data_IF_751525377603
#
_entry.id   IF_751525377603
#
_cell.length_a   1.000
_cell.length_b   1.000
_cell.length_c   1.000
_cell.angle_alpha   90.00
_cell.angle_beta   90.00
_cell.angle_gamma   90.00
#
_symmetry.space_group_name_H-M   'P 1'
#
loop_
_entity.id
_entity.type
_entity.pdbx_description
1 polymer ?
#
# COMPACT_ATOMS: atom_id res chain seq x y z
N UNK A 1 -27.55 3.70 27.88
CA UNK A 1 -26.24 3.80 26.82
C UNK A 1 -25.32 3.38 27.16
N UNK A 2 -24.85 2.65 26.47
CA UNK A 2 -23.32 1.25 26.84
C UNK A 2 -22.61 2.74 26.07
N UNK A 3 -21.58 3.43 26.67
CA UNK A 3 -20.08 4.21 26.73
C UNK A 3 -19.26 2.85 26.63
N UNK A 4 -19.47 1.81 25.48
CA UNK A 4 -18.33 1.37 25.12
C UNK A 4 -16.98 2.01 24.41
N UNK A 5 -15.94 2.33 25.64
CA UNK A 5 -15.55 3.08 25.74
C UNK A 5 -14.20 2.84 24.76
N UNK A 6 -13.83 3.23 23.32
CA UNK A 6 -13.12 3.11 22.65
C UNK A 6 -12.12 3.59 23.08
N UNK A 7 -10.94 2.06 23.38
CA UNK A 7 -9.82 2.45 24.35
C UNK A 7 -8.75 2.71 24.23
N UNK A 8 -8.82 3.49 22.52
CA UNK A 8 -7.69 3.56 21.21
C UNK A 8 -6.55 2.67 20.75
N UNK A 9 -7.13 1.72 21.26
CA UNK A 9 -6.48 -0.01 20.88
C UNK A 9 -7.22 -0.42 18.79
N UNK A 10 -5.83 -0.26 18.54
CA UNK A 10 -5.63 -0.91 16.87
C UNK A 10 -5.19 -2.07 17.08
N UNK A 11 -5.84 -2.90 15.99
CA UNK A 11 -4.93 -4.04 15.42
C UNK A 11 -3.49 -3.68 14.93
N UNK A 12 -2.59 -4.67 15.29
CA UNK A 12 -1.13 -4.76 15.09
C UNK A 12 -1.07 -4.41 13.21
N UNK A 13 -1.80 -5.05 12.66
CA UNK A 13 -2.17 -5.24 10.82
C UNK A 13 -2.03 -2.95 11.19
N UNK A 14 -3.00 -2.63 11.37
CA UNK A 14 -2.71 -1.15 11.22
C UNK A 14 -1.85 -0.22 11.46
N UNK A 15 -0.97 -0.53 12.19
CA UNK A 15 0.69 -0.05 13.10
C UNK A 15 1.26 -0.73 11.88
N UNK A 16 1.02 -1.84 11.40
CA UNK A 16 2.04 -2.28 10.84
C UNK A 16 2.11 -1.64 9.09
N UNK A 17 0.24 -1.91 8.60
CA UNK A 17 0.81 -0.94 7.11
C UNK A 17 0.94 0.76 7.20
N UNK A 18 0.47 1.30 8.47
CA UNK A 18 1.14 2.56 8.35
C UNK A 18 2.50 2.83 8.62
N UNK A 19 3.06 1.95 9.31
CA UNK A 19 4.95 1.71 9.05
C UNK A 19 5.64 1.75 7.83
N UNK A 20 4.56 0.75 6.94
CA UNK A 20 4.97 0.75 5.86
C UNK A 20 4.78 1.84 4.37
N UNK A 21 3.84 3.05 5.08
CA UNK A 21 3.60 3.46 4.47
C UNK A 21 2.03 2.76 3.45
N UNK A 22 1.95 1.62 3.78
CA UNK A 22 0.42 1.42 2.76
C UNK A 22 -0.54 2.17 2.70
N UNK A 23 -1.36 2.42 1.54
CA UNK A 23 -2.66 3.22 1.56
C UNK A 23 -3.50 2.15 1.99
N UNK A 24 -4.85 2.19 2.22
CA UNK A 24 -5.98 2.06 2.39
C UNK A 24 -6.23 1.22 1.02
N UNK A 25 -6.15 2.49 -0.11
CA UNK A 25 -6.85 2.17 -1.93
C UNK A 25 -5.26 0.96 -2.26
N UNK A 26 -4.31 1.12 -1.73
CA UNK A 26 -3.50 -0.05 -2.07
C UNK A 26 -4.26 -1.51 -1.94
N UNK A 27 -3.98 -1.67 -0.47
CA UNK A 27 -4.89 -2.62 0.72
C UNK A 27 -6.01 -3.44 -0.33
N UNK A 28 -7.37 -2.27 -0.38
CA UNK A 28 -7.94 -2.57 -1.15
C UNK A 28 -7.86 -2.76 -2.23
N UNK A 29 -6.80 -2.60 -3.07
CA UNK A 29 -7.02 -2.98 -4.90
C UNK A 29 -5.87 -4.60 -4.73
N UNK A 30 -5.27 -4.79 -3.20
CA UNK A 30 -4.88 -5.87 -3.47
C UNK A 30 -5.70 -7.22 -2.66
N UNK A 31 -6.42 -6.41 -1.73
CA UNK A 31 -7.61 -7.33 -1.29
C UNK A 31 -8.58 -7.68 -1.46
N UNK A 32 -9.17 -7.04 -2.62
CA UNK A 32 -10.77 -6.86 -3.04
C UNK A 32 -11.28 -6.36 -1.73
N UNK A 33 -11.21 -5.76 -0.54
CA UNK A 33 -12.22 -5.44 0.28
C UNK A 33 -11.91 -3.85 0.30
N UNK A 34 -13.19 -3.53 0.38
CA UNK A 34 -13.52 -1.88 0.32
C UNK A 34 -12.73 -1.63 1.63
N UNK A 35 -12.35 0.09 1.06
CA UNK A 35 -11.37 0.59 2.37
C UNK A 35 -12.53 0.97 3.42
N UNK A 36 -13.64 1.03 3.33
CA UNK A 36 -14.21 1.40 4.68
C UNK A 36 -14.79 0.14 5.33
N UNK A 37 -14.50 -1.26 4.97
CA UNK A 37 -14.10 -2.36 5.52
C UNK A 37 -12.74 -2.88 5.87
N UNK A 38 -12.04 -2.42 5.39
CA UNK A 38 -10.54 -2.37 6.21
C UNK A 38 -9.83 -1.01 7.36
N UNK A 39 -10.88 -0.01 7.07
CA UNK A 39 -10.72 0.36 7.90
C UNK A 39 -11.45 0.25 9.53
N UNK A 40 -12.84 -0.38 9.49
CA UNK A 40 -13.88 -1.30 10.57
C UNK A 40 -13.04 -2.24 11.02
N UNK A 41 -12.22 -3.15 10.65
CA UNK A 41 -11.37 -3.93 10.58
C UNK A 41 -10.27 -3.68 12.12
N UNK A 42 -9.88 -2.12 11.28
CA UNK A 42 -8.11 -1.77 11.55
C UNK A 42 -8.46 -0.93 13.65
N UNK A 43 -9.92 -0.51 13.09
CA UNK A 43 -10.15 0.12 14.25
C UNK A 43 -11.02 -0.86 15.18
N UNK A 44 -11.00 -2.35 15.06
CA UNK A 44 -11.69 -3.43 15.71
C UNK A 44 -13.50 -3.33 15.81
N UNK A 45 -13.73 -2.43 15.06
CA UNK A 45 -15.13 -2.08 14.61
C UNK A 45 -16.01 -3.29 13.67
N UNK A 46 -15.51 -4.25 13.60
CA UNK A 46 -15.87 -5.54 13.15
C UNK A 46 -15.21 -6.75 13.55
N UNK A 47 -16.05 -7.83 14.08
CA UNK A 47 -15.59 -9.15 13.79
C UNK A 47 -14.39 -9.92 12.67
N UNK A 48 -13.62 -9.86 12.83
CA UNK A 48 -12.46 -10.50 12.25
C UNK A 48 -12.45 -11.80 11.72
N UNK A 49 -12.60 -12.62 10.69
CA UNK A 49 -12.72 -13.81 10.60
C UNK A 49 -11.64 -14.12 9.77
N UNK A 50 -11.02 -15.85 10.42
CA UNK A 50 -9.89 -16.25 9.44
C UNK A 50 -9.42 -16.24 8.06
N UNK A 51 -10.24 -16.21 7.21
CA UNK A 51 -10.62 -16.05 5.67
C UNK A 51 -10.18 -14.11 5.15
N UNK A 52 -10.79 -13.13 5.88
CA UNK A 52 -10.56 -12.18 6.03
C UNK A 52 -9.14 -11.41 6.28
N UNK A 53 -8.19 -12.44 7.47
CA UNK A 53 -7.07 -12.63 8.03
C UNK A 53 -6.44 -13.05 6.53
N UNK A 54 -6.32 -13.82 5.95
CA UNK A 54 -5.57 -14.57 4.81
C UNK A 54 -5.70 -13.59 3.88
N UNK A 55 -6.81 -12.93 3.18
CA UNK A 55 -6.96 -11.82 1.93
C UNK A 55 -6.09 -10.59 2.49
N UNK A 56 -5.85 -10.33 3.79
CA UNK A 56 -5.19 -9.09 4.49
C UNK A 56 -3.80 -9.35 4.36
N UNK A 57 -3.76 -10.42 4.68
CA UNK A 57 -2.24 -10.91 5.20
C UNK A 57 -1.46 -10.87 3.41
N UNK A 58 -1.88 -11.71 2.28
CA UNK A 58 -1.67 -11.74 1.13
C UNK A 58 -1.65 -10.33 0.36
N UNK A 59 -2.47 -9.62 1.05
CA UNK A 59 -2.55 -8.30 -0.10
C UNK A 59 -1.67 -7.51 0.79
N UNK A 60 -1.11 -7.71 1.86
CA UNK A 60 0.43 -7.17 2.44
C UNK A 60 1.48 -7.62 1.32
N UNK A 61 1.03 -8.71 1.54
CA UNK A 61 2.75 -9.15 1.11
C UNK A 61 3.06 -9.32 -0.65
N UNK A 62 1.79 -8.67 -1.61
CA UNK A 62 1.61 -8.66 -2.62
C UNK A 62 2.01 -7.54 -2.61
N UNK A 63 1.56 -6.07 -1.86
CA UNK A 63 2.00 -4.57 -2.44
C UNK A 63 3.44 -4.30 -2.05
N UNK A 64 3.99 -5.06 -0.64
CA UNK A 64 5.13 -5.08 -0.46
C UNK A 64 6.17 -5.42 -1.64
N UNK A 65 5.78 -6.85 -1.77
CA UNK A 65 6.40 -7.69 -3.58
C UNK A 65 6.84 -6.49 -4.41
N UNK A 66 5.27 -6.07 -5.15
CA UNK A 66 5.15 -5.24 -6.18
C UNK A 66 5.81 -4.25 -6.09
N UNK A 67 5.74 -3.30 -5.11
CA UNK A 67 6.73 -2.03 -4.26
C UNK A 67 8.23 -2.43 -4.42
N UNK A 68 8.87 -3.52 -4.16
CA UNK A 68 9.74 -3.76 -3.99
C UNK A 68 10.66 -4.11 -5.52
N UNK A 69 9.54 -4.71 -6.52
CA UNK A 69 10.18 -4.68 -8.06
C UNK A 69 10.24 -3.61 -8.65
N UNK A 70 9.06 -2.83 -8.70
CA UNK A 70 9.45 -1.41 -8.64
C UNK A 70 10.25 -0.64 -8.78
N UNK A 71 10.90 -0.66 -7.36
CA UNK A 71 11.95 -0.02 -6.71
C UNK A 71 12.92 -0.47 -7.56
N UNK A 72 13.30 -1.98 -7.22
CA UNK A 72 14.40 -2.16 -8.53
C UNK A 72 14.56 -2.08 -9.64
N UNK A 73 13.45 -1.44 -10.93
CA UNK A 73 13.66 -1.03 -12.25
C UNK A 73 13.80 0.21 -12.38
N UNK A 74 12.64 1.30 -11.10
CA UNK A 74 13.28 2.57 -11.20
C UNK A 74 15.01 2.74 -10.68
N UNK A 75 15.61 2.27 -10.09
CA UNK A 75 16.49 2.23 -9.43
C UNK A 75 17.93 1.47 -10.92
N UNK A 76 17.22 0.66 -11.63
CA UNK A 76 18.07 0.71 -12.92
C UNK A 76 18.20 1.88 -13.48
N UNK A 77 16.82 1.78 -14.21
CA UNK A 77 16.37 3.41 -14.92
C UNK A 77 16.88 4.34 -14.64
N UNK A 78 16.97 4.38 -13.27
CA UNK A 78 17.33 6.07 -13.12
C UNK A 78 18.83 5.84 -13.08
N UNK A 79 19.86 4.41 -12.60
CA UNK A 79 21.57 4.54 -13.10
C UNK A 79 21.80 4.31 -14.48
N UNK A 80 21.05 4.17 -15.39
CA UNK A 80 20.84 4.10 -17.24
C UNK A 80 21.14 5.82 -16.89
N UNK A 81 20.51 6.58 -16.78
CA UNK A 81 19.87 7.91 -17.23
C UNK A 81 21.08 9.01 -16.22
N UNK A 82 21.59 8.51 -15.06
CA UNK A 82 21.93 9.33 -14.10
C UNK A 82 22.91 10.38 -14.61
N UNK A 83 23.60 10.22 -15.68
CA UNK A 83 24.51 11.12 -16.24
C UNK A 83 24.14 11.79 -17.47
N UNK A 84 22.42 11.62 -17.59
CA UNK A 84 21.90 12.74 -18.36
C UNK A 84 20.72 13.64 -17.84
N UNK A 85 20.35 13.18 -16.59
CA UNK A 85 19.20 13.57 -15.60
C UNK A 85 18.86 14.87 -16.00
N UNK A 86 19.99 15.89 -16.15
CA UNK A 86 20.22 17.26 -16.31
C UNK A 86 19.90 17.75 -18.28
N UNK A 87 20.00 17.12 -19.03
CA UNK A 87 20.41 17.29 -19.94
C UNK A 87 19.07 17.69 -20.65
N UNK A 88 18.49 18.95 -21.62
CA UNK A 88 17.44 19.73 -21.80
C UNK A 88 17.39 18.43 -23.13
N UNK A 89 16.02 18.11 -22.88
CA UNK A 89 14.78 16.77 -23.82
C UNK A 89 13.54 17.60 -24.08
N UNK A 90 13.04 17.73 -25.16
CA UNK A 90 11.76 18.40 -25.65
C UNK A 90 10.52 17.45 -24.91
N UNK A 91 9.20 18.24 -24.51
CA UNK A 91 8.34 17.48 -23.97
C UNK A 91 8.00 16.63 -25.13
N UNK A 92 8.05 16.86 -26.11
CA UNK A 92 7.54 15.30 -26.60
C UNK A 92 8.10 13.92 -26.70
N UNK A 93 8.83 13.90 -26.15
CA UNK A 93 9.88 12.86 -25.85
C UNK A 93 9.42 12.23 -24.16
N UNK A 94 8.77 13.03 -23.48
CA UNK A 94 8.83 12.34 -22.48
C UNK A 94 7.35 11.51 -22.37
N UNK A 95 6.93 11.59 -23.45
CA UNK A 95 5.49 10.34 -23.93
C UNK A 95 6.12 9.19 -24.35
N UNK A 96 6.54 8.77 -25.32
CA UNK A 96 7.20 7.53 -25.44
C UNK A 96 7.44 6.54 -24.80
N UNK A 97 8.20 6.24 -23.51
CA UNK A 97 8.09 5.02 -23.06
C UNK A 97 7.57 4.84 -21.68
N UNK A 98 6.18 4.88 -22.25
CA UNK A 98 5.26 4.39 -21.04
C UNK A 98 4.65 3.06 -20.90
#
# INVERSE_FOLDING_TARGET
MNEDYYNGQVLRFRAFRMKCRISLAELSQASGISIQRISQIELMDCPVTPHLIELLTRALEIVLLRRSAMAALNIADYREQQEHLFDAISENEVITDG
#
